data_IF_822677969167
#
_entry.id   IF_822677969167
#
_cell.length_a   1.000
_cell.length_b   1.000
_cell.length_c   1.000
_cell.angle_alpha   90.00
_cell.angle_beta   90.00
_cell.angle_gamma   90.00
#
_symmetry.space_group_name_H-M   'P 1'
#
loop_
_entity.id
_entity.type
_entity.pdbx_description
1 polymer ?
#
# COMPACT_ATOMS: atom_id res chain seq x y z
N UNK A 1 -8.32 5.16 21.56
CA UNK A 1 -8.29 6.29 20.00
C UNK A 1 -7.53 5.59 18.98
N UNK A 2 -8.60 5.70 18.00
CA UNK A 2 -7.26 5.38 16.25
C UNK A 2 -6.81 6.79 15.75
N UNK A 3 -5.80 6.95 15.81
CA UNK A 3 -5.33 8.21 15.19
C UNK A 3 -4.39 8.09 13.70
N UNK A 4 -4.88 8.35 13.08
CA UNK A 4 -4.49 8.64 11.08
C UNK A 4 -3.49 9.35 11.17
N UNK A 5 -2.07 8.94 10.74
CA UNK A 5 -1.20 9.72 10.38
C UNK A 5 -0.20 9.39 9.56
N UNK A 6 -0.61 10.64 8.30
CA UNK A 6 0.39 11.01 7.54
C UNK A 6 1.93 11.48 7.36
N UNK A 7 3.10 10.22 7.59
CA UNK A 7 3.93 10.98 7.34
C UNK A 7 4.98 9.73 7.95
N UNK A 8 6.32 10.36 8.42
CA UNK A 8 7.01 8.97 8.33
C UNK A 8 8.12 9.10 9.61
N UNK A 9 7.26 9.67 10.67
CA UNK A 9 7.37 9.81 11.80
C UNK A 9 5.91 9.59 13.02
N UNK A 10 6.21 8.70 13.62
CA UNK A 10 4.90 8.10 14.78
C UNK A 10 5.51 9.62 15.93
N UNK A 11 4.86 10.17 16.48
CA UNK A 11 4.69 10.98 17.24
C UNK A 11 3.66 10.29 18.64
N UNK A 12 4.50 9.81 19.47
CA UNK A 12 3.70 9.07 20.54
C UNK A 12 3.36 10.18 21.88
N UNK A 13 2.90 10.34 22.23
CA UNK A 13 1.91 11.00 23.38
C UNK A 13 1.47 10.22 24.62
N UNK A 14 1.82 10.27 25.84
CA UNK A 14 0.99 9.75 27.09
C UNK A 14 1.32 10.85 27.68
N UNK A 15 -0.14 11.07 28.72
CA UNK A 15 -0.40 11.91 29.43
C UNK A 15 -0.81 10.47 30.58
N UNK A 16 -0.34 11.02 32.13
CA UNK A 16 -0.28 9.82 33.41
C UNK A 16 -0.98 10.71 34.40
N UNK A 17 -2.49 10.78 34.42
CA UNK A 17 -2.80 11.57 35.56
C UNK A 17 -3.35 10.14 36.70
N UNK A 18 -3.76 10.29 37.94
CA UNK A 18 -4.85 9.70 38.96
C UNK A 18 -5.59 10.55 39.85
N UNK A 19 -6.74 10.91 39.43
CA UNK A 19 -8.00 11.43 40.11
C UNK A 19 -7.49 13.54 39.33
N UNK A 20 -6.75 13.31 38.38
CA UNK A 20 -6.79 14.89 37.70
C UNK A 20 -4.93 15.38 38.16
N UNK A 21 -4.75 14.70 39.26
CA UNK A 21 -2.81 14.93 39.56
C UNK A 21 -2.11 14.17 38.77
N UNK A 22 -1.16 14.86 38.30
CA UNK A 22 -0.41 14.49 37.57
C UNK A 22 0.62 13.39 38.24
N UNK A 23 1.14 12.38 37.48
CA UNK A 23 2.02 10.68 38.36
C UNK A 23 3.19 11.29 37.70
N UNK A 24 4.18 11.53 38.98
CA UNK A 24 5.58 12.17 37.74
C UNK A 24 6.45 10.87 38.60
N UNK A 25 7.57 10.58 38.34
CA UNK A 25 8.69 10.11 38.49
C UNK A 25 8.11 8.24 37.90
N UNK A 26 7.38 8.33 37.00
CA UNK A 26 6.70 7.04 36.04
C UNK A 26 7.76 6.79 35.36
N UNK A 27 8.21 5.21 34.77
CA UNK A 27 9.16 4.92 33.97
C UNK A 27 8.29 4.47 32.50
N UNK A 28 7.87 4.94 31.89
CA UNK A 28 7.42 4.51 30.64
C UNK A 28 8.12 3.67 29.21
N UNK A 29 7.89 2.64 29.00
CA UNK A 29 8.27 2.06 28.02
C UNK A 29 7.11 1.66 26.78
N UNK A 30 7.27 1.72 25.98
CA UNK A 30 6.45 0.96 24.45
C UNK A 30 7.24 -0.13 23.77
N UNK A 31 6.24 -0.87 23.50
CA UNK A 31 6.57 -1.99 22.70
C UNK A 31 5.75 -1.99 21.10
N UNK A 32 6.54 -1.63 20.74
CA UNK A 32 5.46 -0.98 18.75
C UNK A 32 5.75 -2.87 18.33
N UNK A 33 4.39 -2.85 17.42
CA UNK A 33 4.29 -4.10 16.75
C UNK A 33 4.25 -3.67 15.11
N UNK A 34 4.97 -3.49 14.72
CA UNK A 34 5.11 -2.94 13.38
C UNK A 34 4.68 -3.91 12.55
N UNK A 35 4.17 -3.79 11.37
CA UNK A 35 3.35 -4.32 9.82
C UNK A 35 4.88 -4.72 9.74
N UNK A 36 4.76 -6.31 9.00
CA UNK A 36 6.28 -6.50 8.62
C UNK A 36 6.05 -6.80 7.52
N UNK A 37 7.65 -6.57 6.82
CA UNK A 37 8.32 -7.02 5.21
C UNK A 37 7.49 -7.87 4.41
N UNK A 38 7.20 -9.32 4.92
CA UNK A 38 6.38 -9.99 4.44
C UNK A 38 4.83 -10.35 4.24
N UNK A 39 4.14 -9.88 5.21
CA UNK A 39 2.76 -9.12 5.12
C UNK A 39 2.98 -8.47 3.00
N UNK A 40 3.93 -7.53 2.96
CA UNK A 40 3.77 -6.64 1.75
C UNK A 40 3.70 -7.81 0.62
N UNK A 41 4.76 -8.67 0.77
CA UNK A 41 5.13 -9.71 -0.24
C UNK A 41 4.55 -10.85 -0.65
N UNK A 42 3.49 -11.67 0.43
CA UNK A 42 1.97 -12.25 0.30
C UNK A 42 1.58 -11.20 -0.41
N UNK A 43 0.69 -9.96 0.15
CA UNK A 43 -0.61 -9.10 -0.66
C UNK A 43 -0.13 -8.72 -2.21
N UNK A 44 1.11 -8.44 -2.08
CA UNK A 44 1.35 -8.17 -3.77
C UNK A 44 2.11 -9.27 -4.99
N UNK A 45 1.99 -10.81 -3.90
CA UNK A 45 2.35 -11.80 -5.14
C UNK A 45 1.00 -12.66 -5.21
N UNK A 46 -0.16 -12.72 -4.32
CA UNK A 46 -1.36 -13.23 -4.69
C UNK A 46 -2.41 -12.17 -5.62
N UNK A 47 -1.75 -10.42 -6.28
CA UNK A 47 -2.20 -10.20 -7.33
C UNK A 47 -1.45 -10.71 -8.26
N UNK A 48 -0.11 -10.96 -8.95
CA UNK A 48 0.51 -11.09 -9.98
C UNK A 48 0.17 -12.78 -10.09
N UNK A 49 -0.57 -12.95 -10.62
CA UNK A 49 -0.07 -14.80 -11.18
C UNK A 49 0.75 -14.21 -12.23
N UNK A 50 1.70 -14.22 -12.57
CA UNK A 50 2.76 -14.63 -13.10
C UNK A 50 3.92 -14.86 -12.16
N UNK A 51 4.19 -16.35 -11.79
CA UNK A 51 5.31 -16.70 -11.17
C UNK A 51 5.96 -17.44 -11.92
N UNK A 52 7.49 -17.20 -12.43
CA UNK A 52 8.69 -17.64 -13.05
C UNK A 52 8.65 -19.32 -11.93
N UNK A 53 9.07 -20.50 -12.76
CA UNK A 53 9.36 -21.36 -12.67
C UNK A 53 9.99 -22.44 -11.70
N UNK A 54 10.52 -21.94 -10.61
CA UNK A 54 11.36 -22.20 -9.75
C UNK A 54 10.68 -22.26 -8.17
N UNK A 55 9.43 -22.08 -7.72
CA UNK A 55 8.98 -22.20 -6.32
C UNK A 55 8.03 -22.72 -6.52
N UNK A 56 7.63 -23.80 -7.41
CA UNK A 56 6.08 -24.23 -7.60
C UNK A 56 5.87 -25.48 -6.49
N UNK A 57 6.18 -26.03 -5.39
CA UNK A 57 5.35 -26.94 -5.04
C UNK A 57 5.02 -26.92 -4.14
N UNK A 58 5.07 -25.97 -2.89
CA UNK A 58 4.08 -25.53 -1.70
C UNK A 58 2.67 -24.40 -1.80
N UNK A 59 3.00 -23.69 -2.80
CA UNK A 59 1.35 -23.09 -2.88
C UNK A 59 0.88 -23.34 -4.22
N UNK A 60 0.91 -24.35 -5.14
CA UNK A 60 0.16 -24.47 -6.16
C UNK A 60 -0.76 -25.15 -6.15
N UNK A 61 -1.08 -26.42 -5.17
CA UNK A 61 -2.23 -26.96 -4.85
C UNK A 61 -3.51 -26.15 -4.33
N UNK A 62 -2.99 -25.17 -3.71
CA UNK A 62 -4.58 -24.45 -2.94
C UNK A 62 -4.46 -23.69 -4.17
N UNK A 63 -3.65 -23.25 -5.04
CA UNK A 63 -3.97 -21.73 -6.29
C UNK A 63 -4.40 -22.59 -7.32
N UNK A 64 -4.44 -24.06 -7.87
CA UNK A 64 -4.86 -24.99 -8.86
C UNK A 64 -6.74 -24.86 -8.44
N UNK A 65 -7.24 -24.55 -7.40
CA UNK A 65 -8.40 -24.43 -7.34
C UNK A 65 -8.78 -23.08 -7.45
N UNK A 66 -8.40 -22.20 -6.98
CA UNK A 66 -8.34 -20.87 -7.73
C UNK A 66 -8.33 -20.97 -9.37
N UNK A 67 -7.93 -21.24 -9.90
CA UNK A 67 -7.46 -21.15 -11.88
C UNK A 67 -8.39 -22.01 -12.49
N UNK A 68 -9.47 -23.24 -11.70
CA UNK A 68 -9.98 -24.02 -12.59
C UNK A 68 -11.25 -23.92 -12.57
N UNK A 69 -12.16 -22.80 -11.68
CA UNK A 69 -13.38 -22.34 -12.12
C UNK A 69 -13.80 -21.61 -13.12
N UNK A 70 -14.25 -22.26 -14.12
CA UNK A 70 -14.78 -21.55 -15.55
C UNK A 70 -15.83 -20.15 -15.01
N UNK A 71 -15.38 -18.95 -15.64
CA UNK A 71 -16.15 -17.63 -15.28
C UNK A 71 -17.08 -18.26 -16.65
N UNK A 72 -18.43 -19.04 -16.90
CA UNK A 72 -19.57 -19.12 -17.79
C UNK A 72 -20.70 -18.31 -17.21
N UNK A 73 -20.38 -17.98 -15.79
CA UNK A 73 -21.49 -17.24 -15.35
C UNK A 73 -21.46 -15.79 -15.20
N UNK A 74 -22.17 -15.23 -16.08
CA UNK A 74 -22.58 -13.53 -16.01
C UNK A 74 -22.47 -12.94 -14.88
N UNK A 75 -22.39 -13.70 -13.75
CA UNK A 75 -23.02 -12.86 -12.06
C UNK A 75 -21.48 -12.16 -11.88
N UNK A 76 -21.86 -10.83 -11.61
CA UNK A 76 -20.76 -9.92 -10.70
C UNK A 76 -20.33 -10.74 -9.40
N UNK A 77 -19.40 -11.57 -9.67
CA UNK A 77 -19.08 -11.92 -8.23
C UNK A 77 -18.67 -10.79 -7.55
N UNK A 78 -19.24 -9.99 -6.35
CA UNK A 78 -18.53 -9.06 -5.45
C UNK A 78 -17.31 -9.22 -5.12
N UNK A 79 -16.25 -8.29 -5.40
CA UNK A 79 -15.13 -8.30 -5.05
C UNK A 79 -14.76 -8.32 -3.74
N UNK A 80 -16.21 -8.12 -2.70
CA UNK A 80 -16.25 -8.41 -1.54
C UNK A 80 -15.69 -10.02 -1.31
N UNK A 81 -16.61 -10.38 -2.04
CA UNK A 81 -16.53 -12.14 -1.96
C UNK A 81 -15.08 -12.69 -2.12
N UNK A 82 -14.72 -12.65 -3.87
CA UNK A 82 -13.34 -12.84 -3.62
C UNK A 82 -12.11 -12.56 -2.62
N UNK A 83 -12.25 -11.11 -2.55
CA UNK A 83 -11.50 -10.43 -1.08
C UNK A 83 -11.55 -11.95 0.11
N UNK A 84 -12.83 -11.71 0.43
CA UNK A 84 -13.25 -12.38 1.66
C UNK A 84 -12.56 -13.87 1.19
N UNK A 85 -12.92 -14.91 0.77
CA UNK A 85 -12.53 -16.05 0.50
C UNK A 85 -10.56 -15.73 0.62
N UNK A 86 -9.85 -15.02 -0.42
CA UNK A 86 -8.97 -15.22 -0.40
C UNK A 86 -8.39 -14.38 0.96
N UNK A 87 -8.71 -13.48 2.13
CA UNK A 87 -8.74 -13.79 3.45
C UNK A 87 -8.75 -15.00 3.91
N UNK A 88 -9.69 -15.67 4.07
CA UNK A 88 -10.09 -17.12 4.56
C UNK A 88 -8.96 -18.02 4.39
N UNK A 89 -8.09 -18.07 3.20
CA UNK A 89 -7.08 -18.83 2.63
C UNK A 89 -5.92 -18.35 3.37
N UNK A 90 -5.61 -17.11 3.60
CA UNK A 90 -4.63 -16.21 4.16
C UNK A 90 -5.07 -16.26 5.64
N UNK A 91 -5.89 -16.28 6.76
CA UNK A 91 -6.24 -16.75 8.07
C UNK A 91 -6.14 -18.24 8.25
N UNK A 92 -5.79 -19.28 7.22
CA UNK A 92 -5.99 -20.54 7.58
C UNK A 92 -3.92 -21.27 7.63
N UNK A 93 -3.25 -20.35 7.12
CA UNK A 93 -2.32 -20.99 6.74
C UNK A 93 -1.30 -20.62 7.98
N UNK A 94 -1.10 -21.49 8.42
CA UNK A 94 0.38 -21.42 9.67
C UNK A 94 1.43 -20.85 8.75
N UNK A 95 1.92 -20.59 7.68
CA UNK A 95 3.35 -19.62 7.56
C UNK A 95 2.84 -18.38 7.93
N UNK A 96 1.65 -17.94 7.73
CA UNK A 96 1.31 -16.89 7.76
C UNK A 96 1.16 -16.17 9.23
N UNK A 97 0.85 -17.09 9.86
CA UNK A 97 1.62 -16.32 11.51
C UNK A 97 2.38 -16.26 12.03
N UNK A 98 3.98 -16.61 11.41
CA UNK A 98 5.02 -16.94 11.39
C UNK A 98 5.35 -15.09 10.64
N UNK A 99 4.57 -15.40 9.59
CA UNK A 99 5.12 -14.22 8.91
C UNK A 99 4.58 -12.75 9.56
N UNK A 100 3.31 -12.72 9.85
CA UNK A 100 2.89 -11.71 10.69
C UNK A 100 3.15 -11.38 11.99
N UNK A 101 4.17 -12.27 12.17
CA UNK A 101 4.76 -12.06 14.18
C UNK A 101 5.03 -10.17 14.22
N UNK A 102 4.44 -9.50 14.64
CA UNK A 102 4.64 -7.53 14.71
C UNK A 102 5.96 -7.43 15.13
N UNK A 103 7.06 -6.91 14.70
CA UNK A 103 8.71 -6.61 14.75
C UNK A 103 8.86 -5.46 16.33
N UNK A 104 8.95 -6.64 17.33
CA UNK A 104 9.33 -5.48 18.67
C UNK A 104 10.17 -4.39 18.43
N UNK A 105 9.66 -3.25 18.95
CA UNK A 105 10.88 -2.37 19.30
C UNK A 105 10.61 -1.51 20.55
N UNK A 106 11.86 -1.53 21.38
CA UNK A 106 11.34 -0.69 22.39
C UNK A 106 12.30 0.31 22.20
N UNK A 107 10.95 1.74 22.81
CA UNK A 107 11.28 2.74 23.10
C UNK A 107 10.67 3.30 24.70
N UNK A 108 11.85 4.50 24.94
CA UNK A 108 11.65 5.27 25.82
C UNK A 108 10.89 6.43 25.54
N UNK A 109 10.39 7.49 26.48
CA UNK A 109 9.99 8.53 26.78
C UNK A 109 10.71 9.51 27.56
N UNK A 110 10.24 10.88 27.12
CA UNK A 110 11.06 12.03 27.63
C UNK A 110 10.20 12.31 28.76
N UNK A 111 10.60 12.89 29.94
CA UNK A 111 9.61 13.19 30.64
C UNK A 111 9.45 15.08 30.65
N UNK A 112 8.51 15.00 30.25
CA UNK A 112 8.12 17.04 30.32
C UNK A 112 7.76 17.68 31.36
N UNK A 113 7.34 17.06 32.19
CA UNK A 113 6.69 17.46 33.44
C UNK A 113 4.91 17.11 33.34
N UNK A 114 4.15 17.29 34.53
CA UNK A 114 2.85 17.04 34.59
C UNK A 114 2.00 15.74 34.36
N UNK A 115 3.15 14.54 34.09
CA UNK A 115 2.90 13.75 33.96
C UNK A 115 2.57 12.96 32.36
N UNK A 116 3.05 14.15 31.70
CA UNK A 116 3.08 14.38 30.56
C UNK A 116 4.64 13.15 29.71
N UNK A 117 4.43 12.18 29.15
CA UNK A 117 5.55 11.23 28.83
C UNK A 117 5.36 11.15 27.06
N UNK A 118 6.45 12.04 26.47
CA UNK A 118 6.60 12.35 24.95
C UNK A 118 7.93 11.50 24.49
N UNK A 119 7.55 11.09 23.05
CA UNK A 119 8.63 10.35 22.44
C UNK A 119 8.52 10.29 21.00
N UNK A 120 9.49 10.47 20.05
CA UNK A 120 9.15 10.87 18.65
C UNK A 120 10.38 9.21 18.02
N UNK A 121 9.42 8.52 17.20
CA UNK A 121 9.99 7.65 16.25
C UNK A 121 9.93 7.64 14.83
N UNK A 122 11.67 7.76 14.88
CA UNK A 122 11.98 8.28 13.51
C UNK A 122 12.34 7.31 12.65
N UNK A 123 11.58 7.09 11.43
CA UNK A 123 11.96 6.07 9.93
C UNK A 123 10.88 5.08 10.49
N UNK A 124 9.73 5.48 10.33
CA UNK A 124 8.37 4.32 10.59
C UNK A 124 8.29 4.66 8.77
N UNK A 125 8.57 3.37 8.44
CA UNK A 125 8.94 3.10 6.71
C UNK A 125 7.86 2.54 6.10
N UNK A 126 6.96 1.39 6.86
CA UNK A 126 5.78 1.03 6.06
C UNK A 126 4.36 1.51 6.65
N UNK A 127 3.42 1.68 5.94
CA UNK A 127 2.69 1.81 6.20
C UNK A 127 1.79 0.52 6.65
N UNK A 128 0.09 0.97 7.37
CA UNK A 128 -0.14 -0.21 7.90
C UNK A 128 -1.00 0.43 9.47
N UNK A 129 -1.10 -0.72 9.87
CA UNK A 129 -1.56 -0.54 11.34
C UNK A 129 -0.75 -1.04 12.57
N UNK A 130 -0.24 -0.19 13.16
CA UNK A 130 0.61 0.01 14.47
C UNK A 130 -0.11 -0.28 16.02
N UNK A 131 0.36 -1.29 16.54
CA UNK A 131 0.21 -1.51 17.98
C UNK A 131 1.18 -1.08 18.92
N UNK A 132 0.85 -0.33 19.73
CA UNK A 132 1.90 0.30 20.75
C UNK A 132 1.19 -0.04 22.30
N UNK A 133 1.84 -0.62 22.82
CA UNK A 133 1.91 -1.23 23.63
C UNK A 133 2.70 -0.47 24.76
N UNK A 134 1.86 0.05 26.02
CA UNK A 134 2.56 1.02 26.81
C UNK A 134 2.84 0.41 28.25
N UNK A 135 3.86 0.09 28.82
CA UNK A 135 4.35 -0.14 30.30
C UNK A 135 4.78 1.01 30.75
N UNK A 136 3.90 0.83 32.49
CA UNK A 136 4.05 1.66 33.01
C UNK A 136 4.21 1.64 34.50
N UNK A 137 5.53 1.98 35.22
CA UNK A 137 6.12 1.25 36.49
C UNK A 137 5.85 2.61 37.08
N UNK A 138 5.53 2.62 38.29
CA UNK A 138 5.79 4.17 39.62
C UNK A 138 5.31 3.83 40.88
N UNK A 139 5.41 4.87 41.69
CA UNK A 139 4.93 5.33 42.78
C UNK A 139 4.58 6.68 43.02
N UNK A 140 3.58 6.27 43.84
CA UNK A 140 2.19 7.29 43.71
C UNK A 140 1.97 7.55 45.38
N UNK A 141 2.17 8.78 46.30
CA UNK A 141 2.08 8.90 47.40
C UNK A 141 0.46 8.22 48.17
N UNK A 142 -0.33 8.16 47.47
CA UNK A 142 -1.37 8.04 47.77
C UNK A 142 -1.90 6.58 47.23
N UNK A 143 -1.14 5.96 46.43
CA UNK A 143 -1.30 4.38 45.79
C UNK A 143 -0.47 3.80 45.82
N UNK A 144 0.81 3.90 46.09
CA UNK A 144 1.85 3.31 46.49
C UNK A 144 2.40 2.59 45.03
N UNK A 145 2.98 1.97 45.13
CA UNK A 145 3.88 1.26 43.89
C UNK A 145 2.36 1.08 43.00
N UNK A 146 2.51 0.89 41.62
CA UNK A 146 1.79 0.63 40.48
C UNK A 146 2.22 0.03 39.01
N UNK A 147 1.56 -0.56 38.36
CA UNK A 147 1.88 -1.35 37.10
C UNK A 147 0.53 -0.72 36.20
N UNK A 148 0.53 -0.08 35.02
CA UNK A 148 -0.03 -0.25 34.21
C UNK A 148 0.06 -0.86 32.26
N UNK A 149 -0.51 -1.59 31.92
CA UNK A 149 -0.32 -1.23 30.01
C UNK A 149 -1.62 -0.26 29.39
N UNK A 150 -1.34 0.17 28.57
CA UNK A 150 -1.99 1.12 27.69
C UNK A 150 -1.68 0.65 26.33
N UNK A 151 -2.81 0.28 25.28
CA UNK A 151 -2.75 -0.08 24.19
C UNK A 151 -3.08 0.60 22.97
N UNK A 152 -2.55 1.34 21.88
CA UNK A 152 -3.10 2.35 21.49
C UNK A 152 -2.88 1.63 20.09
N UNK A 153 -3.65 1.76 18.79
CA UNK A 153 -3.59 1.79 17.62
C UNK A 153 -3.56 2.61 16.77
N UNK A 154 -2.44 2.71 15.58
CA UNK A 154 -1.88 3.76 15.08
C UNK A 154 -2.02 3.36 13.51
N UNK A 155 -2.97 4.04 12.32
CA UNK A 155 -2.62 3.81 11.34
C UNK A 155 -1.69 4.79 10.26
N UNK A 156 -0.78 3.89 9.65
CA UNK A 156 0.12 4.93 9.03
C UNK A 156 -0.37 4.64 7.24
N UNK A 157 -0.03 5.86 6.76
CA UNK A 157 -0.58 5.73 5.32
C UNK A 157 0.91 5.24 4.63
N UNK A 158 0.72 5.27 3.41
CA UNK A 158 1.61 5.36 2.03
C UNK A 158 2.14 7.11 2.29
N UNK A 159 3.62 7.09 2.19
CA UNK A 159 4.13 8.72 2.59
C UNK A 159 4.45 9.07 1.33
N UNK A 160 5.32 10.21 0.39
CA UNK A 160 4.77 10.98 0.08
C UNK A 160 5.49 9.81 -1.77
N UNK A 161 4.50 10.30 -2.68
CA UNK A 161 5.14 9.45 -3.73
C UNK A 161 6.60 9.89 -4.48
N UNK A 162 7.51 8.91 -4.80
CA UNK A 162 8.69 9.37 -5.16
C UNK A 162 8.88 8.88 -6.90
N UNK A 163 9.61 9.74 -7.54
CA UNK A 163 8.85 9.43 -9.15
C UNK A 163 10.52 8.63 -9.27
N UNK A 164 11.09 8.86 -8.68
CA UNK A 164 12.60 7.60 -8.82
C UNK A 164 11.94 6.29 -8.18
N UNK A 165 11.36 6.14 -7.85
CA UNK A 165 10.66 4.74 -7.44
C UNK A 165 9.49 3.93 -8.14
N UNK A 166 8.80 5.12 -8.77
CA UNK A 166 7.77 4.57 -9.48
C UNK A 166 8.13 4.34 -10.47
N UNK A 167 7.03 3.57 -11.23
CA UNK A 167 7.12 3.50 -12.95
C UNK A 167 6.22 4.06 -13.31
N UNK A 168 6.47 4.66 -14.57
CA UNK A 168 5.36 5.54 -15.34
C UNK A 168 6.29 5.22 -16.53
N UNK A 169 4.18 4.79 -17.33
CA UNK A 169 4.83 4.64 -19.06
C UNK A 169 3.69 5.03 -19.95
N UNK A 170 4.35 5.36 -21.06
CA UNK A 170 3.08 5.37 -22.32
C UNK A 170 2.89 4.48 -22.96
N UNK A 171 2.26 3.78 -22.71
CA UNK A 171 1.49 2.17 -23.76
C UNK A 171 0.98 2.61 -25.07
N UNK A 172 1.23 2.14 -25.85
CA UNK A 172 0.64 2.90 -27.12
C UNK A 172 0.37 1.34 -27.51
N UNK A 173 -1.69 1.07 -28.16
CA UNK A 173 -1.57 -0.15 -28.51
C UNK A 173 -1.69 -0.15 -29.82
N UNK A 174 -1.99 -1.22 -30.85
CA UNK A 174 -1.87 -1.30 -31.83
C UNK A 174 -3.10 -0.09 -32.65
N UNK A 175 -3.06 0.22 -34.18
CA UNK A 175 -3.85 1.49 -34.66
C UNK A 175 -4.82 1.26 -34.58
N UNK A 176 -5.26 -0.06 -34.66
CA UNK A 176 -6.55 -0.34 -34.80
C UNK A 176 -7.47 -1.00 -33.22
N UNK A 177 -6.76 -0.34 -32.16
CA UNK A 177 -7.59 -0.66 -30.82
C UNK A 177 -8.25 0.37 -30.75
N UNK A 178 -9.63 0.27 -29.96
CA UNK A 178 -10.47 1.59 -29.67
C UNK A 178 -9.96 2.36 -28.68
N UNK A 179 -8.43 2.24 -28.31
CA UNK A 179 -7.94 2.95 -27.23
C UNK A 179 -6.58 3.12 -27.56
N UNK A 180 -5.77 3.96 -28.48
CA UNK A 180 -4.96 3.81 -29.04
C UNK A 180 -3.27 4.01 -28.07
N UNK A 181 -3.82 5.02 -27.07
CA UNK A 181 -3.09 5.18 -25.45
C UNK A 181 -3.34 5.01 -24.54
N UNK A 182 -3.02 4.55 -23.63
CA UNK A 182 -2.82 4.34 -22.08
C UNK A 182 -1.97 4.65 -21.26
N UNK A 183 -1.79 5.33 -20.03
CA UNK A 183 -0.78 5.65 -19.23
C UNK A 183 -0.70 4.30 -18.15
N UNK A 184 0.47 4.12 -18.02
CA UNK A 184 0.67 2.62 -16.98
C UNK A 184 1.48 3.63 -15.90
N UNK A 185 0.66 3.52 -14.62
CA UNK A 185 1.49 4.12 -13.59
C UNK A 185 1.31 2.71 -12.29
N UNK A 186 2.83 2.74 -11.68
CA UNK A 186 3.12 1.99 -10.34
C UNK A 186 4.00 3.21 -9.32
N UNK A 187 2.71 3.57 -8.41
CA UNK A 187 3.30 4.77 -7.30
C UNK A 187 4.32 3.86 -6.46
N UNK A 188 5.21 4.69 -6.21
CA UNK A 188 5.98 4.00 -4.39
C UNK A 188 6.10 5.13 -3.79
N UNK A 189 6.32 4.84 -2.75
CA UNK A 189 6.96 6.42 -2.08
C UNK A 189 8.47 6.02 -2.01
N UNK A 190 8.50 7.03 -1.12
CA UNK A 190 10.31 6.55 -1.16
C UNK A 190 11.18 5.78 -0.26
N UNK A 191 10.41 5.05 0.41
CA UNK A 191 10.68 3.47 0.94
C UNK A 191 10.42 3.01 0.29
N UNK A 192 9.65 2.85 -1.06
CA UNK A 192 9.32 1.70 -1.91
C UNK A 192 7.93 1.08 -1.97
N UNK A 193 7.48 1.80 -0.68
CA UNK A 193 5.67 1.02 -0.39
C UNK A 193 5.23 1.09 -1.80
N UNK A 194 3.92 0.67 -2.19
CA UNK A 194 2.70 0.80 -3.23
C UNK A 194 2.06 1.67 -2.93
N UNK A 195 1.65 2.20 -3.18
CA UNK A 195 0.32 3.00 -3.35
C UNK A 195 -0.70 1.46 -3.05
N UNK A 196 -1.43 0.97 -2.42
CA UNK A 196 -2.61 -0.44 -2.40
C UNK A 196 -3.67 -0.47 -3.58
N UNK A 197 -4.01 -1.71 -3.51
CA UNK A 197 -5.44 -1.52 -4.40
C UNK A 197 -6.36 -0.96 -3.91
N UNK A 198 -7.33 -0.48 -4.84
CA UNK A 198 -8.67 0.19 -4.44
C UNK A 198 -8.45 1.76 -4.05
N UNK A 199 -6.69 2.27 -4.66
CA UNK A 199 -6.71 3.75 -4.89
C UNK A 199 -6.61 4.54 -5.99
N UNK A 200 -6.89 4.30 -7.30
CA UNK A 200 -7.11 4.69 -8.46
C UNK A 200 -7.61 6.05 -8.03
N UNK A 201 -8.34 6.12 -7.53
CA UNK A 201 -9.13 7.59 -7.11
C UNK A 201 -8.06 8.71 -6.72
N UNK A 202 -6.83 8.20 -5.66
CA UNK A 202 -6.03 8.78 -5.49
C UNK A 202 -5.39 8.99 -6.43
N UNK A 203 -5.32 8.86 -7.83
CA UNK A 203 -4.14 9.02 -8.43
C UNK A 203 -5.01 10.11 -9.70
N UNK A 204 -4.65 11.73 -9.52
CA UNK A 204 -4.95 12.15 -10.99
C UNK A 204 -4.22 12.49 -11.73
N UNK A 205 -4.83 12.97 -12.98
CA UNK A 205 -3.50 12.67 -14.29
C UNK A 205 -4.30 13.78 -14.98
N UNK A 206 -4.17 15.18 -15.38
CA UNK A 206 -4.24 16.08 -15.92
C UNK A 206 -3.45 16.14 -17.68
N UNK A 207 -4.26 16.34 -18.58
CA UNK A 207 -3.47 16.38 -19.74
C UNK A 207 -4.06 17.87 -20.28
N UNK A 208 -2.96 18.30 -20.96
CA UNK A 208 -3.03 19.44 -21.96
C UNK A 208 -4.07 19.94 -23.07
N UNK A 209 -4.15 18.77 -23.34
CA UNK A 209 -4.90 18.16 -24.56
C UNK A 209 -5.48 16.82 -24.78
N UNK A 210 -7.08 15.92 -25.11
CA UNK A 210 -7.34 14.96 -24.35
C UNK A 210 -8.01 14.53 -23.60
N UNK A 211 -8.45 13.75 -23.25
CA UNK A 211 -9.12 13.29 -22.30
C UNK A 211 -8.65 11.69 -21.65
N UNK A 212 -8.41 11.70 -19.77
CA UNK A 212 -8.22 10.48 -19.27
C UNK A 212 -9.86 10.06 -18.81
N UNK A 213 -9.99 8.33 -19.08
CA UNK A 213 -10.92 8.04 -18.50
C UNK A 213 -10.52 7.00 -17.33
N UNK A 214 -11.82 6.44 -16.65
CA UNK A 214 -11.22 5.60 -15.42
C UNK A 214 -10.05 5.13 -15.10
N UNK A 215 -9.66 5.11 -13.84
CA UNK A 215 -8.78 3.59 -13.42
C UNK A 215 -9.08 2.59 -13.86
N UNK A 216 -8.36 1.93 -14.12
CA UNK A 216 -8.26 0.41 -13.90
C UNK A 216 -7.15 -0.41 -12.59
N UNK A 217 -8.02 -0.99 -11.85
CA UNK A 217 -6.91 -0.73 -10.84
C UNK A 217 -6.59 -2.40 -11.56
N UNK A 218 -5.07 -2.91 -11.47
CA UNK A 218 -4.41 -3.74 -11.43
C UNK A 218 -4.36 -5.15 -10.43
N UNK A 219 -4.93 -4.55 -9.21
CA UNK A 219 -5.02 -4.63 -7.62
C UNK A 219 -3.57 -5.68 -7.44
N UNK A 220 -2.22 -4.52 -7.32
CA UNK A 220 -1.20 -5.29 -7.68
C UNK A 220 -0.14 -3.80 -6.89
N UNK A 221 -1.11 -3.07 -7.25
CA UNK A 221 -0.64 -1.70 -6.56
C UNK A 221 0.37 -0.99 -8.41
N UNK A 222 -0.40 -1.54 -9.32
CA UNK A 222 -0.75 -0.55 -10.50
C UNK A 222 -1.56 -0.28 -11.07
N UNK A 223 -1.97 0.81 -12.02
CA UNK A 223 -3.04 1.23 -12.69
C UNK A 223 -2.64 1.99 -14.40
N UNK A 224 -3.63 1.34 -14.83
CA UNK A 224 -4.13 2.22 -16.48
C UNK A 224 -5.02 3.13 -16.17
N UNK A 225 -4.44 4.66 -16.75
CA UNK A 225 -5.49 5.35 -17.55
C UNK A 225 -5.55 5.46 -19.04
N UNK A 226 -6.86 4.62 -19.75
CA UNK A 226 -7.28 5.32 -20.86
C UNK A 226 -7.07 5.92 -21.09
N UNK A 227 -6.09 6.73 -22.26
CA UNK A 227 -6.38 8.08 -22.85
C UNK A 227 -6.76 8.28 -24.22
N UNK A 228 -7.93 9.64 -24.46
CA UNK A 228 -8.78 9.56 -25.58
C UNK A 228 -8.25 11.01 -26.36
N UNK A 229 -8.24 10.90 -27.56
CA UNK A 229 -8.44 12.43 -27.77
C UNK A 229 -7.16 13.33 -28.07
N UNK A 230 -6.03 12.00 -27.93
CA UNK A 230 -4.51 12.41 -27.91
C UNK A 230 -3.79 12.59 -29.14
N UNK A 231 -3.95 13.55 -30.04
CA UNK A 231 -3.53 13.71 -31.45
C UNK A 231 -1.90 13.68 -31.45
N UNK A 232 -1.17 14.13 -30.67
CA UNK A 232 0.35 14.24 -30.81
C UNK A 232 0.82 14.17 -28.98
N UNK A 233 1.39 12.77 -28.66
CA UNK A 233 1.94 12.87 -27.52
C UNK A 233 2.76 13.63 -27.13
N UNK A 234 4.02 13.72 -28.16
CA UNK A 234 5.37 14.74 -28.04
C UNK A 234 4.66 16.07 -27.81
N UNK A 235 4.19 16.55 -28.03
CA UNK A 235 3.79 17.98 -27.60
C UNK A 235 2.01 18.23 -25.92
N UNK A 236 1.84 16.91 -26.09
CA UNK A 236 0.79 17.00 -25.00
C UNK A 236 1.59 17.14 -23.91
N UNK A 237 1.89 17.82 -22.41
CA UNK A 237 1.79 18.38 -21.43
C UNK A 237 1.21 17.26 -20.14
N UNK A 238 1.79 16.58 -19.38
CA UNK A 238 0.90 15.36 -18.51
C UNK A 238 1.43 15.93 -17.24
N UNK A 239 0.85 16.06 -16.45
CA UNK A 239 0.94 16.57 -14.76
C UNK A 239 0.14 14.97 -14.09
N UNK A 240 0.57 13.85 -13.23
CA UNK A 240 0.57 13.14 -12.31
C UNK A 240 0.78 13.55 -11.20
N UNK A 241 -0.26 13.40 -10.22
CA UNK A 241 -0.33 13.68 -8.84
C UNK A 241 -1.17 12.43 -8.12
N UNK A 242 -0.36 12.17 -7.43
CA UNK A 242 -0.41 10.95 -6.51
C UNK A 242 -1.04 11.76 -5.25
N UNK A 243 -2.41 10.99 -4.33
CA UNK A 243 -2.40 11.69 -3.05
C UNK A 243 -2.72 12.99 -3.00
N UNK A 244 -2.84 13.95 -4.05
CA UNK A 244 -2.98 15.19 -3.97
C UNK A 244 -1.64 15.74 -4.25
N UNK A 245 -0.54 14.97 -4.46
CA UNK A 245 0.96 15.61 -4.89
C UNK A 245 1.61 15.41 -6.06
N UNK A 246 2.27 16.45 -6.70
CA UNK A 246 3.14 15.94 -7.88
C UNK A 246 3.76 15.16 -8.09
N UNK A 247 3.83 13.75 -8.49
CA UNK A 247 4.80 12.88 -9.34
C UNK A 247 5.68 13.17 -10.62
N UNK A 248 4.89 13.98 -11.09
CA UNK A 248 5.93 14.23 -12.38
C UNK A 248 4.58 15.17 -13.22
N UNK A 249 5.67 15.97 -13.93
CA UNK A 249 5.16 16.82 -14.88
C UNK A 249 6.25 17.44 -16.29
N UNK A 250 5.72 16.69 -17.67
CA UNK A 250 6.42 16.49 -18.42
C UNK A 250 5.74 16.05 -19.84
N UNK A 251 6.09 15.87 -21.17
CA UNK A 251 5.56 15.76 -22.10
C UNK A 251 5.42 14.22 -22.15
N UNK A 252 3.96 14.22 -22.36
CA UNK A 252 3.24 12.67 -22.94
C UNK A 252 4.89 11.69 -23.57
N UNK A 253 4.93 11.92 -24.59
CA UNK A 253 5.67 11.04 -25.48
C UNK A 253 7.11 10.85 -24.89
N UNK A 254 7.40 11.42 -23.77
CA UNK A 254 8.76 11.33 -22.74
C UNK A 254 8.61 10.42 -21.84
N UNK A 255 7.43 9.88 -21.95
CA UNK A 255 6.74 8.50 -20.72
C UNK A 255 6.59 7.61 -22.02
N UNK A 256 6.84 7.48 -23.79
CA UNK A 256 7.14 6.13 -23.94
C UNK A 256 8.15 5.38 -23.85
N UNK A 257 8.25 4.20 -23.67
CA UNK A 257 9.16 2.99 -23.26
C UNK A 257 9.69 2.89 -24.54
N UNK A 258 10.93 2.54 -25.12
CA UNK A 258 11.45 1.73 -25.84
C UNK A 258 11.12 0.28 -25.42
N UNK A 259 10.11 0.05 -26.19
CA UNK A 259 10.27 -2.05 -26.23
C UNK A 259 10.74 -2.21 -27.61
N UNK A 260 11.70 -2.76 -27.56
CA UNK A 260 12.13 -3.39 -29.24
C UNK A 260 11.00 -4.46 -29.73
N UNK A 261 10.69 -4.07 -31.20
CA UNK A 261 9.44 -4.79 -31.76
C UNK A 261 8.97 -5.72 -31.53
N UNK A 262 10.25 -6.98 -31.04
CA UNK A 262 9.93 -8.19 -30.86
C UNK A 262 9.00 -8.93 -29.12
N UNK A 263 9.10 -7.49 -28.45
CA UNK A 263 8.10 -8.04 -27.26
C UNK A 263 7.03 -7.22 -27.22
N UNK A 264 6.59 -6.68 -28.50
CA UNK A 264 5.54 -5.99 -28.38
C UNK A 264 4.08 -7.35 -28.64
N UNK A 265 4.27 -7.94 -29.53
CA UNK A 265 3.53 -9.37 -29.39
C UNK A 265 3.16 -9.86 -28.14
N UNK A 266 4.14 -10.17 -27.42
CA UNK A 266 3.88 -11.03 -25.94
C UNK A 266 3.50 -10.61 -24.56
N UNK A 267 3.19 -8.93 -24.84
CA UNK A 267 2.83 -8.54 -23.91
C UNK A 267 1.77 -7.80 -24.01
N UNK A 268 1.23 -7.43 -25.27
CA UNK A 268 -0.19 -7.20 -25.90
C UNK A 268 -1.29 -8.77 -26.00
N UNK A 269 -0.90 -9.92 -26.26
CA UNK A 269 -1.25 -10.84 -25.83
C UNK A 269 -2.03 -11.24 -24.89
N UNK A 270 -1.06 -11.44 -23.52
CA UNK A 270 -1.55 -11.12 -22.38
C UNK A 270 -2.19 -10.41 -21.31
N UNK A 271 -2.46 -8.96 -22.12
CA UNK A 271 -3.49 -8.34 -21.54
C UNK A 271 -4.64 -8.16 -22.24
N UNK A 272 -4.69 -8.83 -23.62
CA UNK A 272 -6.08 -8.88 -24.31
C UNK A 272 -6.61 -9.57 -24.13
N UNK A 273 -5.92 -11.10 -23.71
CA UNK A 273 -6.86 -12.43 -23.43
C UNK A 273 -7.90 -12.61 -22.18
N UNK A 274 -7.20 -11.22 -21.43
CA UNK A 274 -7.90 -11.04 -19.84
C UNK A 274 -9.35 -10.64 -20.15
N UNK A 275 -9.20 -9.34 -21.76
CA UNK A 275 -10.62 -9.06 -22.08
C UNK A 275 -11.52 -9.58 -22.37
N UNK A 276 -10.67 -10.68 -23.59
CA UNK A 276 -12.02 -11.07 -24.43
C UNK A 276 -12.75 -12.20 -23.59
N UNK A 277 -12.46 -12.73 -22.66
CA UNK A 277 -12.91 -13.96 -21.84
C UNK A 277 -14.07 -13.35 -20.80
N UNK A 278 -14.65 -12.43 -21.32
CA UNK A 278 -16.20 -12.06 -20.55
C UNK A 278 -17.23 -12.13 -21.72
#
# INVERSE_FOLDING_TARGET
SNEFIVGEFLDLGMLLEYKGIAIEDSKVRAVILEPTRRQRKVFSNFSAATMTRGRRKVLMNDIKYLSNYNSDSKDYMDLADLASRKWHLLANNPLLEKLFQPKHVDVSFDYEGDGRYNTRINKVKRPGVYKVEFQVQGHHSELGKFSRTVTKSLYINYGYSSRCRSRIRLLEADIQADIPMRLYIRPKDRYGNLLGPGFGDGIKIRLSSGKVGNPVDHLDGSYTFPLYDVDDPDVVEVEILVMEKSLQKKSLGKLRSWLPGFIRDYLVFHLLEVSQNK
#
